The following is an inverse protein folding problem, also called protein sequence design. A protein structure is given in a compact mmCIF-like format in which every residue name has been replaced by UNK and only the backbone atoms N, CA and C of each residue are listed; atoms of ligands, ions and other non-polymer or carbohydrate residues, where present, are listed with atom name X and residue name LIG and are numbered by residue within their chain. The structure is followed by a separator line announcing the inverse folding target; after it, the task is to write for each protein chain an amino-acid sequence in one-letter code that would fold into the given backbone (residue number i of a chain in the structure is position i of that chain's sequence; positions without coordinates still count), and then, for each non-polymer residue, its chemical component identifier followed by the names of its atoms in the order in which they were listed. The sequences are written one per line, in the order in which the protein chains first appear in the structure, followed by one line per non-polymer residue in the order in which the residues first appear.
data_IF_200930105160
#
_entry.id   IF_200930105160
#
_cell.length_a   1.000
_cell.length_b   1.000
_cell.length_c   1.000
_cell.angle_alpha   90.00
_cell.angle_beta   90.00
_cell.angle_gamma   90.00
#
_symmetry.space_group_name_H-M   'P 1'
#
loop_
_entity.id
_entity.type
_entity.pdbx_description
1 polymer ?
#
# COMPACT_ATOMS: atom_id res chain seq x y z
N UNK A 1 6.51 1.07 -2.54
CA UNK A 1 5.80 0.40 -2.65
C UNK A 1 4.30 1.00 -2.43
N UNK A 2 3.37 1.04 -2.73
CA UNK A 2 2.14 1.19 -1.98
C UNK A 2 0.80 -0.05 -1.99
N UNK A 3 0.30 -0.38 -0.75
CA UNK A 3 -0.44 -1.64 -0.22
C UNK A 3 -1.81 -0.66 -0.18
N UNK A 4 -2.38 -0.55 -1.46
CA UNK A 4 -4.22 -0.52 -1.65
C UNK A 4 -5.10 -1.51 -0.82
N UNK A 5 -5.49 -1.38 0.27
CA UNK A 5 -6.13 -1.85 0.93
C UNK A 5 -7.88 -1.67 0.77
N UNK A 6 -8.65 -2.56 0.82
CA UNK A 6 -9.92 -2.17 0.47
C UNK A 6 -11.10 -1.55 2.02
N UNK A 7 -11.85 -0.33 1.53
CA UNK A 7 -12.35 0.26 2.77
C UNK A 7 -13.21 -0.41 3.33
N UNK A 8 -12.74 -0.46 4.73
CA UNK A 8 -13.17 -1.58 5.98
C UNK A 8 -12.69 -0.75 6.68
N UNK A 9 -13.43 -0.97 8.28
CA UNK A 9 -12.87 -0.78 9.53
C UNK A 9 -11.98 -1.84 9.88
N UNK A 10 -10.53 -1.51 9.63
CA UNK A 10 -9.34 -2.57 9.49
C UNK A 10 -9.33 -1.26 11.48
N UNK A 11 -8.98 -2.69 12.04
CA UNK A 11 -8.02 -2.19 13.33
C UNK A 11 -6.59 -2.14 12.74
N UNK A 12 -6.04 -0.95 13.54
CA UNK A 12 -4.66 -0.42 13.01
C UNK A 12 -3.46 -1.68 13.53
N UNK A 13 -3.99 -2.60 14.22
CA UNK A 13 -2.94 -3.29 14.84
C UNK A 13 -3.08 -4.72 13.03
N UNK A 14 -4.10 -5.13 12.53
CA UNK A 14 -4.66 -6.15 11.34
C UNK A 14 -4.21 -5.34 10.21
N UNK A 15 -4.04 -4.22 10.48
CA UNK A 15 -3.41 -3.40 9.02
C UNK A 15 -1.64 -3.40 9.01
N UNK A 16 -1.03 -3.53 10.59
CA UNK A 16 0.20 -3.35 10.26
C UNK A 16 0.82 -4.87 10.31
N UNK A 17 0.11 -5.72 10.74
CA UNK A 17 0.58 -7.08 10.77
C UNK A 17 0.47 -7.26 9.18
N UNK A 18 -0.74 -7.15 8.30
CA UNK A 18 -0.72 -7.18 6.80
C UNK A 18 0.16 -6.76 6.00
N UNK A 19 0.85 -5.55 6.40
CA UNK A 19 1.57 -4.71 6.03
C UNK A 19 3.17 -5.08 6.02
N UNK A 20 3.37 -5.61 7.40
CA UNK A 20 4.42 -6.74 7.67
C UNK A 20 4.72 -7.53 6.89
N UNK A 21 3.84 -8.49 6.79
CA UNK A 21 3.84 -9.68 6.22
C UNK A 21 4.52 -9.64 4.66
N UNK A 22 3.77 -8.38 3.47
CA UNK A 22 3.71 -8.16 2.72
C UNK A 22 5.39 -7.76 2.38
N UNK A 23 5.33 -6.57 3.09
CA UNK A 23 6.69 -6.74 2.88
C UNK A 23 8.02 -7.22 3.62
N UNK A 24 7.92 -8.39 4.40
CA UNK A 24 9.01 -9.66 4.93
C UNK A 24 9.15 -10.81 4.01
N UNK A 25 8.40 -10.48 2.76
CA UNK A 25 8.27 -11.87 1.90
C UNK A 25 8.98 -11.33 0.71
N UNK A 26 9.04 -9.58 0.35
CA UNK A 26 9.72 -9.03 -0.82
C UNK A 26 10.89 -8.79 -0.26
N UNK A 27 11.42 -7.89 0.86
CA UNK A 27 12.65 -8.11 1.40
C UNK A 27 13.59 -8.99 1.99
N UNK A 28 12.76 -10.37 1.81
CA UNK A 28 13.39 -11.74 2.14
C UNK A 28 14.41 -12.40 0.27
N UNK A 29 12.92 -11.98 -0.96
CA UNK A 29 13.43 -12.15 -2.18
C UNK A 29 14.11 -11.14 -2.86
N UNK A 30 14.00 -10.09 -2.65
CA UNK A 30 14.90 -9.38 -3.03
C UNK A 30 15.95 -8.43 -2.45
N UNK A 31 16.12 -8.17 -1.07
CA UNK A 31 16.89 -7.69 -0.20
C UNK A 31 16.45 -5.91 0.15
N UNK A 32 14.87 -6.03 -0.07
CA UNK A 32 14.84 -4.56 -0.52
C UNK A 32 14.03 -4.08 0.39
N UNK A 33 14.22 -3.32 1.62
CA UNK A 33 13.15 -2.28 2.68
C UNK A 33 12.16 -1.63 1.73
N UNK A 34 10.87 -2.81 2.21
CA UNK A 34 9.92 -1.99 1.57
C UNK A 34 8.89 -1.22 2.62
N UNK A 35 9.21 0.06 2.86
CA UNK A 35 7.80 0.64 3.65
C UNK A 35 6.97 0.93 3.38
N UNK A 36 5.80 -0.13 3.35
CA UNK A 36 4.56 -0.10 3.42
C UNK A 36 3.75 0.78 3.67
N UNK A 37 3.05 1.83 2.75
CA UNK A 37 2.07 3.14 3.15
C UNK A 37 0.75 2.92 2.60
N UNK A 38 -0.21 2.24 4.22
CA UNK A 38 -1.75 2.18 3.62
C UNK A 38 -2.12 3.45 3.14
N UNK A 39 -3.15 2.95 1.85
CA UNK A 39 -4.11 3.89 1.38
C UNK A 39 -4.81 3.76 1.40
N UNK A 40 -6.26 4.23 1.56
CA UNK A 40 -7.54 3.28 1.66
C UNK A 40 -8.07 3.02 -0.13
N UNK A 41 -8.80 2.47 -0.71
CA UNK A 41 -9.07 2.06 -2.04
C UNK A 41 -10.11 3.09 -2.56
N UNK A 42 -10.57 3.91 -1.55
CA UNK A 42 -11.30 5.33 -1.78
C UNK A 42 -10.89 6.46 -2.26
N UNK A 43 -9.47 6.44 -1.57
CA UNK A 43 -8.25 7.57 -1.42
C UNK A 43 -7.59 7.63 -2.92
N UNK A 44 -7.14 5.87 -3.39
CA UNK A 44 -6.35 5.45 -4.18
C UNK A 44 -7.51 5.79 -5.84
N UNK A 45 -8.45 5.92 -5.35
CA UNK A 45 -9.72 6.29 -6.20
C UNK A 45 -9.59 7.59 -6.68
N UNK A 46 -9.81 8.33 -5.85
CA UNK A 46 -10.00 10.12 -5.47
C UNK A 46 -8.98 10.03 -4.30
N UNK A 47 -7.92 10.93 -4.89
CA UNK A 47 -6.42 11.77 -4.21
C UNK A 47 -6.92 12.51 -3.23
N UNK A 48 -8.12 13.10 -3.47
CA UNK A 48 -8.90 14.23 -2.49
C UNK A 48 -9.00 13.88 -1.15
N UNK A 49 -9.70 12.83 -1.12
CA UNK A 49 -10.02 12.23 0.42
C UNK A 49 -9.10 11.43 1.02
N UNK A 50 -7.71 11.84 1.14
CA UNK A 50 -6.43 11.42 1.54
C UNK A 50 -5.99 12.80 2.30
N UNK A 51 -5.66 12.90 3.67
CA UNK A 51 -5.29 14.07 4.14
C UNK A 51 -3.81 14.00 3.24
N UNK A 52 -3.23 13.94 2.96
CA UNK A 52 -2.33 14.08 1.66
C UNK A 52 -2.38 13.63 0.61
N UNK A 53 -3.16 14.46 -0.49
CA UNK A 53 -3.49 14.32 -2.06
C UNK A 53 -2.22 14.27 -3.00
N UNK A 54 -1.32 14.83 -2.29
CA UNK A 54 -0.03 15.10 -3.29
C UNK A 54 0.52 13.43 -3.34
N UNK A 55 0.88 12.84 -1.67
CA UNK A 55 1.46 11.66 -2.13
C UNK A 55 1.10 10.61 -2.61
N UNK A 56 -0.73 10.41 -2.53
CA UNK A 56 -1.38 9.45 -3.35
C UNK A 56 -0.74 9.48 -5.24
N UNK A 57 -1.05 10.85 -5.08
CA UNK A 57 -0.49 11.10 -6.70
C UNK A 57 0.62 10.37 -7.05
N UNK A 58 1.25 11.37 -6.37
CA UNK A 58 2.58 10.72 -6.52
C UNK A 58 3.02 9.11 -6.48
N UNK A 59 2.66 8.69 -5.78
CA UNK A 59 2.64 6.85 -5.09
C UNK A 59 1.78 6.19 -6.47
N UNK A 60 0.35 7.22 -7.28
CA UNK A 60 0.13 6.50 -8.34
C UNK A 60 0.31 6.41 -9.72
N UNK A 61 1.46 7.66 -9.79
CA UNK A 61 2.06 7.87 -10.55
C UNK A 61 3.29 6.96 -11.07
N UNK A 62 3.75 6.91 -10.05
CA UNK A 62 4.70 5.58 -9.80
C UNK A 62 4.66 4.24 -9.22
N UNK A 63 3.61 3.90 -9.73
CA UNK A 63 3.32 2.37 -9.47
C UNK A 63 3.37 1.56 -10.29
N UNK A 64 3.75 0.94 -10.39
CA UNK A 64 3.69 0.24 -11.42
C UNK A 64 2.81 -1.54 -10.77
N UNK A 65 2.12 -2.01 -11.58
CA UNK A 65 0.90 -3.01 -11.52
C UNK A 65 1.73 -4.37 -11.46
N UNK A 66 2.03 -5.16 -10.54
CA UNK A 66 2.60 -6.66 -10.14
C UNK A 66 1.05 -7.16 -10.27
N UNK A 67 1.10 -7.97 -11.72
CA UNK A 67 0.36 -9.21 -11.39
C UNK A 67 0.70 -10.22 -10.54
N UNK A 68 0.26 -11.05 -9.74
CA UNK A 68 0.43 -11.95 -8.74
C UNK A 68 0.76 -12.84 -9.59
N UNK A 69 2.31 -13.70 -9.85
CA UNK A 69 2.17 -15.04 -10.76
C UNK A 69 1.60 -15.63 -9.56
N UNK A 70 0.46 -16.72 -9.86
CA UNK A 70 0.20 -18.47 -9.50
C UNK A 70 1.03 -19.04 -9.22
#
# INVERSE_FOLDING_TARGET
MAVVLADRFWRIIDEARRLADLSADRLTEYGLDIQAHPVPRSAWTDPALHPNPALVRAMRRDAKRTEGSR
#
